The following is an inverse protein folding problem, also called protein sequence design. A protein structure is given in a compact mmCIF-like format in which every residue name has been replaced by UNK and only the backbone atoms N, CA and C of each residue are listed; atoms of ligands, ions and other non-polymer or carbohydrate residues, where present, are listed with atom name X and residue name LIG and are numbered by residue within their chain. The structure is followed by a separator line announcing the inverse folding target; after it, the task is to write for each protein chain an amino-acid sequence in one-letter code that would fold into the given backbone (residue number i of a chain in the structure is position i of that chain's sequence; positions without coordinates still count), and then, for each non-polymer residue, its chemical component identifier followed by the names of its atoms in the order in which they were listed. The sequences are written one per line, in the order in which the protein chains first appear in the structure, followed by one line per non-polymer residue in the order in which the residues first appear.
data_IF_443454152842
#
_entry.id   IF_443454152842
#
_cell.length_a   1.000
_cell.length_b   1.000
_cell.length_c   1.000
_cell.angle_alpha   90.00
_cell.angle_beta   90.00
_cell.angle_gamma   90.00
#
_symmetry.space_group_name_H-M   'P 1'
#
loop_
_entity.id
_entity.type
_entity.pdbx_description
1 polymer ?
#
# COMPACT_ATOMS: atom_id res chain seq x y z
N UNK A 1 -30.81 -18.87 4.44
CA UNK A 1 -29.49 -18.24 3.56
C UNK A 1 -28.16 -18.50 3.76
N UNK A 2 -27.17 -19.16 2.77
CA UNK A 2 -25.89 -19.52 2.87
C UNK A 2 -25.35 -18.95 2.93
N UNK A 3 -24.43 -17.99 3.45
CA UNK A 3 -23.17 -17.04 3.69
C UNK A 3 -22.29 -17.48 3.03
N UNK A 4 -22.01 -18.01 2.43
CA UNK A 4 -20.59 -18.31 1.40
C UNK A 4 -19.35 -16.74 2.25
N UNK A 5 -18.74 -17.70 3.21
CA UNK A 5 -17.84 -17.01 3.60
C UNK A 5 -16.71 -16.32 2.45
N UNK A 6 -16.48 -14.95 2.69
CA UNK A 6 -15.39 -14.65 1.57
C UNK A 6 -13.79 -15.29 1.81
N UNK A 7 -13.42 -15.50 1.11
CA UNK A 7 -11.89 -16.25 1.55
C UNK A 7 -10.66 -15.01 1.37
N UNK A 8 -10.04 -15.14 2.35
CA UNK A 8 -8.38 -14.49 2.20
C UNK A 8 -8.03 -14.43 0.54
N UNK A 9 -7.43 -12.97 0.07
CA UNK A 9 -6.90 -13.18 -1.84
C UNK A 9 -5.31 -13.98 -1.37
N UNK A 10 -4.86 -14.11 -0.37
CA UNK A 10 -3.48 -14.30 0.02
C UNK A 10 -3.22 -15.88 0.67
N UNK A 11 -4.18 -16.30 1.79
CA UNK A 11 -3.84 -17.46 2.00
C UNK A 11 -5.17 -18.89 1.89
N UNK A 12 -6.23 -18.04 1.25
CA UNK A 12 -7.94 -18.40 1.06
C UNK A 12 -8.52 -19.33 2.45
N UNK A 13 -7.90 -18.42 3.15
CA UNK A 13 -8.49 -18.99 4.83
C UNK A 13 -10.05 -18.05 4.78
N UNK A 14 -11.18 -18.53 5.46
CA UNK A 14 -12.46 -17.85 5.74
C UNK A 14 -12.09 -16.64 6.40
N UNK A 15 -12.84 -15.41 6.07
CA UNK A 15 -12.92 -14.17 6.89
C UNK A 15 -13.88 -13.92 7.24
N UNK A 16 -13.55 -13.72 8.48
CA UNK A 16 -14.76 -13.22 9.55
C UNK A 16 -15.48 -12.09 8.66
N UNK A 17 -14.82 -10.93 7.98
CA UNK A 17 -15.43 -9.66 7.15
C UNK A 17 -14.79 -10.22 5.33
N UNK A 18 -15.90 -10.13 4.93
CA UNK A 18 -15.40 -10.98 3.46
C UNK A 18 -15.05 -9.57 2.65
N UNK A 19 -15.70 -8.56 3.10
CA UNK A 19 -15.43 -7.22 2.49
C UNK A 19 -13.64 -6.95 2.92
N UNK A 20 -13.03 -7.16 3.56
CA UNK A 20 -11.98 -6.88 4.03
C UNK A 20 -10.56 -7.69 2.66
N UNK A 21 -10.96 -8.69 1.76
CA UNK A 21 -10.22 -9.57 1.28
C UNK A 21 -8.65 -9.79 1.73
N UNK A 22 -8.36 -9.37 2.56
CA UNK A 22 -6.96 -9.88 2.95
C UNK A 22 -7.11 -9.83 4.95
N UNK A 23 -6.90 -11.66 5.20
CA UNK A 23 -7.31 -11.57 6.61
C UNK A 23 -6.14 -10.80 7.77
N UNK A 24 -6.22 -10.59 8.93
CA UNK A 24 -5.39 -9.90 9.80
C UNK A 24 -3.53 -10.85 9.75
N UNK A 25 -4.27 -11.88 9.78
CA UNK A 25 -2.73 -13.05 9.96
C UNK A 25 -1.68 -12.32 8.48
N UNK A 26 -2.47 -12.52 7.62
CA UNK A 26 -1.78 -11.90 5.90
C UNK A 26 -1.14 -10.66 6.04
N UNK A 27 -2.31 -9.56 6.51
CA UNK A 27 -1.61 -8.17 6.37
C UNK A 27 -0.44 -8.28 7.73
N UNK A 28 -0.06 -8.89 8.76
CA UNK A 28 0.73 -8.49 9.70
C UNK A 28 2.14 -9.32 8.82
N UNK A 29 1.87 -10.24 8.07
CA UNK A 29 3.09 -10.67 7.45
C UNK A 29 3.70 -10.00 6.68
N UNK A 30 2.75 -9.02 6.10
CA UNK A 30 3.21 -8.48 4.94
C UNK A 30 4.78 -7.83 5.94
N UNK A 31 6.03 -7.71 5.52
CA UNK A 31 6.50 -6.88 6.37
C UNK A 31 6.69 -5.51 5.98
N UNK A 32 6.26 -4.86 7.49
CA UNK A 32 6.86 -3.31 7.33
C UNK A 32 8.21 -3.19 7.91
N UNK A 33 9.09 -3.47 6.81
CA UNK A 33 10.36 -2.79 6.77
C UNK A 33 10.85 -2.28 7.89
N UNK A 34 11.19 -2.38 8.68
CA UNK A 34 12.06 -1.69 9.64
C UNK A 34 13.68 -1.45 8.68
N UNK A 35 13.85 0.01 8.36
CA UNK A 35 14.66 0.52 7.97
C UNK A 35 14.78 0.63 6.26
N UNK A 36 13.67 1.49 5.83
CA UNK A 36 13.65 2.27 4.57
C UNK A 36 14.08 3.46 4.96
N UNK A 37 14.64 4.11 4.00
CA UNK A 37 14.17 5.53 3.85
C UNK A 37 13.38 6.06 3.63
N UNK A 38 12.78 7.04 4.18
CA UNK A 38 11.73 7.64 4.34
C UNK A 38 11.33 8.34 3.11
N UNK A 39 12.31 8.95 2.19
CA UNK A 39 11.92 9.46 1.10
C UNK A 39 11.87 8.83 -0.58
N UNK A 40 12.99 8.06 -0.22
CA UNK A 40 13.04 7.06 -1.61
C UNK A 40 12.79 5.45 -1.97
N UNK A 41 12.18 5.21 0.04
CA UNK A 41 12.07 3.77 0.02
C UNK A 41 12.90 2.20 0.04
N UNK A 42 14.63 3.04 -0.89
CA UNK A 42 15.19 2.36 -0.63
C UNK A 42 15.87 1.73 1.22
N UNK A 43 16.62 0.35 1.50
CA UNK A 43 17.48 0.46 2.36
C UNK A 43 18.60 1.32 2.87
N UNK A 44 17.90 1.60 4.21
CA UNK A 44 18.49 2.87 5.16
C UNK A 44 19.00 2.46 6.58
N UNK A 45 20.16 2.81 6.94
CA UNK A 45 20.53 2.17 8.25
C UNK A 45 19.59 3.14 9.23
N UNK A 46 19.06 4.33 8.84
CA UNK A 46 18.65 5.08 9.91
C UNK A 46 17.27 5.45 9.07
N UNK A 47 15.63 4.75 9.79
CA UNK A 47 14.05 4.87 9.04
C UNK A 47 14.07 6.31 9.19
N UNK A 48 14.26 7.20 10.01
CA UNK A 48 13.59 8.82 10.30
C UNK A 48 14.51 9.28 9.52
N UNK A 49 15.56 9.54 9.10
CA UNK A 49 16.63 10.26 7.70
C UNK A 49 16.83 9.73 7.06
N UNK A 50 16.21 10.84 5.55
CA UNK A 50 16.55 10.64 4.21
C UNK A 50 18.41 9.92 4.05
N UNK A 51 18.10 9.13 3.58
CA UNK A 51 19.70 8.46 3.16
C UNK A 51 20.68 9.18 2.63
N UNK A 52 21.87 9.05 2.07
CA UNK A 52 22.69 9.80 1.05
C UNK A 52 22.61 9.97 0.02
N UNK A 53 21.96 8.99 -0.59
CA UNK A 53 21.07 9.00 -2.01
C UNK A 53 20.48 10.46 -2.47
N UNK A 54 19.46 10.31 -1.13
CA UNK A 54 18.42 11.46 -1.48
C UNK A 54 19.27 12.98 -0.73
N UNK A 55 20.06 12.75 0.10
CA UNK A 55 20.23 14.14 0.27
C UNK A 55 21.39 14.36 -0.61
N UNK A 56 22.03 13.71 -1.67
CA UNK A 56 23.00 13.97 -2.59
C UNK A 56 21.92 14.84 -3.87
N UNK A 57 20.73 14.00 -4.08
CA UNK A 57 19.92 13.79 -5.48
C UNK A 57 18.70 13.25 -4.84
N UNK A 58 17.26 13.98 -4.30
CA UNK A 58 16.39 13.93 -3.55
C UNK A 58 15.20 13.52 -5.07
N UNK A 59 14.69 12.53 -4.75
CA UNK A 59 13.15 12.17 -5.92
C UNK A 59 12.18 13.55 -6.00
N UNK A 60 11.49 13.66 -6.82
CA UNK A 60 10.70 14.60 -6.79
C UNK A 60 9.70 14.43 -6.35
N UNK A 61 9.66 13.31 -5.44
CA UNK A 61 8.47 13.19 -3.90
C UNK A 61 8.85 13.93 -2.46
N UNK A 62 8.49 13.91 -1.78
CA UNK A 62 8.63 14.14 -0.60
C UNK A 62 9.29 12.72 0.35
N UNK A 63 8.47 12.18 0.34
CA UNK A 63 7.64 10.50 1.50
C UNK A 63 7.42 9.52 0.14
N UNK A 64 7.92 8.32 0.36
CA UNK A 64 7.40 7.22 -0.33
C UNK A 64 6.75 6.19 0.84
N UNK A 65 5.61 5.53 0.72
CA UNK A 65 4.87 4.76 1.44
C UNK A 65 4.79 3.65 0.32
N UNK A 66 4.99 2.58 1.44
CA UNK A 66 4.72 0.69 0.64
C UNK A 66 4.05 0.42 1.31
N UNK A 67 3.47 -0.83 0.79
CA UNK A 67 2.89 -2.10 1.66
C UNK A 67 4.03 -3.06 1.92
N UNK A 68 4.57 -3.53 0.71
CA UNK A 68 5.84 -4.48 0.81
C UNK A 68 6.42 -4.31 -0.52
N UNK A 69 7.77 -5.12 -0.87
CA UNK A 69 8.24 -5.37 -2.28
C UNK A 69 7.31 -5.57 -3.22
N UNK A 70 7.70 -5.55 -4.70
CA UNK A 70 6.85 -5.89 -5.90
C UNK A 70 7.30 -7.16 -5.98
N UNK A 71 7.01 -8.30 -5.70
CA UNK A 71 7.29 -9.70 -5.21
C UNK A 71 6.17 -10.68 -5.14
N UNK A 72 6.38 -11.75 -5.24
CA UNK A 72 5.29 -12.62 -5.15
C UNK A 72 4.81 -12.58 -3.20
N UNK A 73 3.36 -12.49 -2.74
CA UNK A 73 2.49 -13.07 -3.40
C UNK A 73 1.62 -11.71 -4.06
N UNK A 74 1.91 -10.38 -3.05
CA UNK A 74 1.60 -9.73 -3.75
C UNK A 74 1.54 -8.61 -5.33
N UNK A 75 2.68 -8.80 -5.91
CA UNK A 75 2.99 -8.66 -7.41
C UNK A 75 1.86 -9.29 -8.36
N UNK A 76 1.09 -10.30 -7.92
CA UNK A 76 0.38 -11.47 -8.52
C UNK A 76 -1.21 -10.64 -8.46
N UNK A 77 -1.29 -10.33 -7.08
CA UNK A 77 -2.87 -9.83 -6.90
C UNK A 77 -3.06 -8.32 -7.91
N UNK A 78 -1.86 -7.18 -8.01
CA UNK A 78 -1.70 -6.19 -8.34
C UNK A 78 -1.20 -6.57 -9.66
N UNK A 79 -0.75 -7.12 -10.50
CA UNK A 79 -1.20 -7.85 -12.03
C UNK A 79 -2.68 -8.01 -12.20
N UNK A 80 -3.28 -8.67 -11.62
CA UNK A 80 -4.95 -9.39 -11.72
C UNK A 80 -5.35 -7.79 -11.51
N UNK A 81 -5.01 -7.36 -10.79
CA UNK A 81 -6.04 -6.11 -10.85
C UNK A 81 -5.65 -4.99 -11.87
N UNK A 82 -4.26 -5.23 -12.31
CA UNK A 82 -3.95 -3.67 -13.37
C UNK A 82 -4.44 -4.46 -14.83
N UNK A 83 -4.23 -5.62 -15.20
CA UNK A 83 -3.85 -6.11 -16.66
C UNK A 83 -4.73 -7.30 -16.81
N UNK A 84 -5.73 -7.98 -15.34
CA UNK A 84 -6.40 -8.92 -16.22
C UNK A 84 -7.96 -9.06 -15.79
N UNK A 85 -8.28 -7.36 -15.33
CA UNK A 85 -9.53 -6.83 -14.92
C UNK A 85 -10.57 -7.74 -13.83
N UNK A 86 -9.55 -7.93 -12.75
CA UNK A 86 -9.93 -8.33 -11.75
C UNK A 86 -10.60 -7.17 -10.75
N UNK A 87 -11.71 -6.38 -10.76
CA UNK A 87 -11.54 -5.27 -9.83
C UNK A 87 -12.23 -5.80 -8.39
N UNK A 88 -12.62 -6.79 -8.17
CA UNK A 88 -12.86 -7.31 -7.12
C UNK A 88 -11.20 -6.81 -5.98
N UNK A 89 -9.77 -6.92 -6.29
CA UNK A 89 -9.27 -6.91 -5.86
C UNK A 89 -9.06 -5.40 -5.57
N UNK A 90 -9.69 -4.08 -6.49
CA UNK A 90 -9.31 -3.10 -5.87
C UNK A 90 -9.56 -2.67 -4.62
N UNK A 91 -10.33 -2.80 -3.91
CA UNK A 91 -10.82 -2.52 -2.45
C UNK A 91 -9.63 -3.19 -1.30
N UNK A 92 -9.64 -4.40 -1.43
CA UNK A 92 -8.68 -5.34 -0.27
C UNK A 92 -7.46 -4.62 -0.86
N UNK A 93 -6.54 -4.50 -1.65
CA UNK A 93 -5.21 -3.82 -2.12
C UNK A 93 -5.19 -2.19 -1.88
N UNK A 94 -6.38 -1.15 -1.93
CA UNK A 94 -6.60 -0.03 -1.89
C UNK A 94 -6.66 -0.25 0.04
N UNK A 95 -7.34 -1.06 0.81
CA UNK A 95 -6.83 -1.19 2.02
C UNK A 95 -5.76 -1.29 2.62
N UNK A 96 -5.13 -2.80 1.80
CA UNK A 96 -3.59 -2.41 2.84
C UNK A 96 -2.82 -1.25 2.55
N UNK A 97 -2.59 -0.39 1.24
CA UNK A 97 -2.47 1.00 1.01
C UNK A 97 -2.51 1.82 1.85
N UNK A 98 -3.97 1.69 2.11
CA UNK A 98 -4.74 2.65 3.61
C UNK A 98 -4.34 2.40 4.87
N UNK A 99 -3.75 0.67 5.24
CA UNK A 99 -3.16 0.37 6.74
C UNK A 99 -1.86 1.07 6.89
N UNK A 100 -0.98 0.46 5.28
CA UNK A 100 0.56 1.26 5.25
C UNK A 100 0.28 3.00 5.34
N UNK A 101 -0.44 3.62 4.76
CA UNK A 101 -0.49 5.25 5.25
C UNK A 101 -0.66 5.15 6.46
N UNK A 102 -1.53 5.05 7.32
CA UNK A 102 -2.12 4.98 8.57
C UNK A 102 -0.88 4.86 9.73
N UNK A 103 0.02 3.69 9.02
CA UNK A 103 0.94 2.90 9.79
C UNK A 103 2.15 4.35 9.49
N UNK A 104 2.66 4.78 8.73
CA UNK A 104 3.36 5.90 8.13
C UNK A 104 3.56 6.86 8.60
N UNK A 105 2.17 7.69 8.83
CA UNK A 105 1.48 8.55 9.71
C UNK A 105 1.73 8.55 11.34
N UNK A 106 1.22 7.23 11.93
CA UNK A 106 1.73 7.19 13.46
C UNK A 106 3.27 7.10 13.67
N UNK A 107 3.89 6.69 12.65
CA UNK A 107 5.08 5.93 12.46
C UNK A 107 6.42 7.25 12.43
N UNK A 108 5.81 8.17 11.31
CA UNK A 108 6.87 9.39 10.66
C UNK A 108 6.62 10.68 10.45
N UNK A 109 5.13 10.68 10.94
CA UNK A 109 4.30 12.04 11.33
C UNK A 109 4.01 12.32 9.88
N UNK A 110 3.58 11.03 9.03
CA UNK A 110 3.51 11.63 7.40
C UNK A 110 1.96 12.70 7.91
N UNK A 111 2.39 13.71 6.88
CA UNK A 111 1.43 15.00 6.57
C UNK A 111 -0.09 13.98 6.21
N UNK A 112 -1.39 14.90 6.29
CA UNK A 112 -2.35 14.77 6.32
C UNK A 112 -2.77 14.56 4.47
N UNK A 113 -3.42 13.56 4.13
CA UNK A 113 -3.42 13.47 2.56
C UNK A 113 -4.53 14.16 2.13
N UNK A 114 -4.87 15.34 1.11
CA UNK A 114 -5.71 16.36 0.99
C UNK A 114 -6.33 15.76 -0.39
N UNK A 115 -5.71 15.10 -1.09
CA UNK A 115 -6.06 14.60 -2.95
C UNK A 115 -5.49 13.61 -3.38
N UNK A 116 -5.97 12.75 -3.43
CA UNK A 116 -5.24 11.69 -4.55
C UNK A 116 -5.33 12.03 -5.84
N UNK A 117 -4.64 11.41 -6.71
CA UNK A 117 -4.39 12.07 -8.21
C UNK A 117 -4.12 10.50 -8.76
N UNK A 118 -4.37 10.32 -10.21
CA UNK A 118 -4.11 9.12 -11.12
C UNK A 118 -2.77 9.39 -11.67
N UNK A 119 -1.48 8.43 -11.58
CA UNK A 119 -0.41 7.99 -12.32
C UNK A 119 -0.63 7.71 -13.51
N UNK A 120 -0.49 7.96 -15.04
CA UNK A 120 -0.05 9.41 -15.23
C UNK A 120 -1.07 10.23 -15.04
N UNK A 121 -0.59 11.45 -14.73
CA UNK A 121 -1.93 12.31 -14.99
C UNK A 121 -2.39 12.94 -15.88
N UNK A 122 -3.73 12.40 -16.34
CA UNK A 122 -4.40 12.82 -17.36
C UNK A 122 -5.38 14.06 -16.67
N UNK A 123 -5.26 14.92 -17.82
CA UNK A 123 -6.35 16.48 -17.42
C UNK A 123 -7.17 16.07 -16.64
N UNK A 124 -7.76 15.46 -16.69
CA UNK A 124 -9.57 15.34 -16.68
C UNK A 124 -9.74 14.73 -14.95
N UNK A 125 -8.80 13.74 -14.79
CA UNK A 125 -9.00 13.03 -13.33
C UNK A 125 -8.28 12.89 -11.96
N UNK A 126 -8.75 13.81 -11.22
CA UNK A 126 -7.91 14.22 -9.71
C UNK A 126 -9.47 14.42 -9.57
N UNK A 127 -9.17 12.98 -8.32
CA UNK A 127 -10.30 12.82 -7.51
C UNK A 127 -9.99 13.04 -5.85
N UNK A 128 -10.51 13.80 -5.48
CA UNK A 128 -10.54 14.72 -4.28
C UNK A 128 -11.35 13.77 -3.62
N UNK A 129 -9.97 12.55 -3.22
CA UNK A 129 -10.56 11.98 -1.67
C UNK A 129 -9.95 13.04 -0.41
N UNK A 130 -10.56 12.81 0.81
CA UNK A 130 -10.20 13.17 1.91
C UNK A 130 -9.87 11.68 2.73
N UNK A 131 -8.97 11.44 3.16
CA UNK A 131 -8.38 10.35 3.93
C UNK A 131 -8.10 11.26 5.46
#
# INVERSE_FOLDING_TARGET
MLTVPGLCWLCQMPLALSGWGVCSVCTRALEWRIGICPQCGLPATNPSLPCGRCLKKSPPWSALVAVDDYVSPLSRLVHALKFSGQSSLAQPLARLLLLAVLQARRQRALAKIDMVVNVPLYRTSALAARL
#
